data_IF_104350787729
#
_entry.id   IF_104350787729
#
_cell.length_a   1.000
_cell.length_b   1.000
_cell.length_c   1.000
_cell.angle_alpha   90.00
_cell.angle_beta   90.00
_cell.angle_gamma   90.00
#
_symmetry.space_group_name_H-M   'P 1'
#
loop_
_entity.id
_entity.type
_entity.pdbx_description
1 polymer ?
#
# COMPACT_ATOMS: atom_id res chain seq x y z
N UNK A 1 8.96 4.89 4.63
CA UNK A 1 8.41 3.82 4.63
C UNK A 1 6.79 3.48 5.00
N UNK A 2 6.13 2.61 5.04
CA UNK A 2 4.61 1.94 5.70
C UNK A 2 5.34 1.19 6.54
N UNK A 3 4.54 1.06 8.25
CA UNK A 3 4.81 0.20 8.99
C UNK A 3 5.98 1.06 9.71
N UNK A 4 6.27 0.02 11.15
CA UNK A 4 7.82 0.61 11.71
C UNK A 4 8.82 -0.60 11.50
N UNK A 5 9.56 -0.13 11.25
CA UNK A 5 10.89 -1.06 11.31
C UNK A 5 12.21 0.06 11.96
N UNK A 6 13.14 -0.54 12.01
CA UNK A 6 14.71 0.24 12.81
C UNK A 6 15.61 -1.42 11.71
N UNK A 7 16.94 -0.51 11.85
CA UNK A 7 18.33 -0.87 11.39
C UNK A 7 19.08 -0.87 12.54
N UNK A 8 19.39 -1.73 12.91
CA UNK A 8 20.82 -1.70 13.94
C UNK A 8 22.16 -2.51 12.79
N UNK A 9 23.11 -1.38 13.59
CA UNK A 9 24.20 -1.55 12.94
C UNK A 9 25.32 -2.12 13.80
N UNK A 10 25.82 -3.12 13.92
CA UNK A 10 26.94 -3.62 14.76
C UNK A 10 28.47 -3.34 14.31
N UNK A 11 29.28 -2.64 15.17
CA UNK A 11 30.47 -2.62 15.18
C UNK A 11 31.32 -3.48 15.56
N UNK A 12 32.99 -3.70 14.98
CA UNK A 12 33.79 -4.56 15.85
C UNK A 12 34.88 -3.53 16.88
N UNK A 13 35.29 -3.95 17.48
CA UNK A 13 36.59 -2.75 18.68
C UNK A 13 37.41 -1.87 17.47
N UNK A 14 37.63 -2.32 15.73
CA UNK A 14 38.18 -1.59 15.06
C UNK A 14 37.06 -0.48 14.91
N UNK A 15 36.00 -0.76 14.57
CA UNK A 15 35.14 0.48 13.89
C UNK A 15 34.65 -0.01 13.08
N UNK A 16 34.86 -1.16 12.45
CA UNK A 16 34.32 -1.52 11.37
C UNK A 16 32.90 -2.37 11.11
N UNK A 17 32.30 -2.42 10.06
CA UNK A 17 30.56 -3.04 10.17
C UNK A 17 30.88 -4.46 10.49
N UNK A 18 30.59 -5.43 11.29
CA UNK A 18 30.52 -6.45 11.77
C UNK A 18 29.00 -6.80 11.18
N UNK A 19 27.65 -6.56 11.58
CA UNK A 19 26.59 -6.76 10.97
C UNK A 19 25.86 -5.71 10.94
N UNK A 20 24.52 -6.08 10.25
CA UNK A 20 23.74 -5.10 9.81
C UNK A 20 22.38 -5.59 10.14
N UNK A 21 21.07 -5.81 11.06
CA UNK A 21 19.96 -6.21 11.18
C UNK A 21 18.76 -4.94 10.40
N UNK A 22 17.98 -5.63 9.76
CA UNK A 22 16.46 -5.08 9.76
C UNK A 22 15.40 -5.35 10.51
N UNK A 23 14.69 -4.90 11.36
CA UNK A 23 13.63 -5.72 12.09
C UNK A 23 12.41 -4.69 11.89
N UNK A 24 11.37 -5.60 12.01
CA UNK A 24 10.03 -5.20 11.64
C UNK A 24 9.40 -5.46 13.05
N UNK A 25 8.79 -4.53 13.95
CA UNK A 25 8.75 -4.24 14.99
C UNK A 25 7.45 -4.45 15.52
N UNK A 26 6.21 -4.86 14.41
CA UNK A 26 5.18 -4.44 14.68
C UNK A 26 4.32 -5.75 14.71
N UNK A 27 3.27 -6.71 15.18
CA UNK A 27 2.58 -7.79 15.30
C UNK A 27 1.16 -7.64 15.66
N UNK A 28 0.20 -8.02 14.93
CA UNK A 28 -1.42 -7.92 14.52
C UNK A 28 -2.00 -9.23 14.83
N UNK A 29 -1.22 -10.39 14.43
CA UNK A 29 -2.22 -11.32 14.53
C UNK A 29 -3.10 -11.74 13.49
N UNK A 30 -3.47 -11.07 12.65
CA UNK A 30 -4.56 -11.49 12.04
C UNK A 30 -5.13 -12.68 11.52
N UNK A 31 -3.60 -13.96 10.90
CA UNK A 31 -4.32 -15.04 10.99
C UNK A 31 -4.85 -15.43 12.03
N UNK A 32 -4.59 -15.57 13.01
CA UNK A 32 -5.46 -16.52 14.03
C UNK A 32 -6.92 -15.63 14.20
N UNK A 33 -7.19 -14.24 14.31
CA UNK A 33 -8.14 -13.29 14.76
C UNK A 33 -9.17 -13.86 13.60
N UNK A 34 -8.89 -13.95 12.76
CA UNK A 34 -9.77 -14.42 11.29
C UNK A 34 -10.20 -15.46 11.59
N UNK A 35 -9.52 -16.68 12.70
CA UNK A 35 -10.44 -17.92 12.94
C UNK A 35 -11.46 -17.82 13.65
N UNK A 36 -12.89 -18.94 13.30
CA UNK A 36 -13.88 -18.80 13.30
C UNK A 36 -14.52 -17.65 13.15
N UNK A 37 -14.37 -16.47 12.55
CA UNK A 37 -15.08 -15.54 11.98
C UNK A 37 -15.61 -16.01 10.29
N UNK A 38 -17.22 -15.41 10.42
CA UNK A 38 -17.63 -15.87 9.11
C UNK A 38 -16.54 -15.57 7.60
N UNK A 39 -16.90 -15.68 6.21
CA UNK A 39 -16.26 -15.40 5.13
C UNK A 39 -16.09 -14.42 4.52
N UNK A 40 -17.96 -13.79 4.67
CA UNK A 40 -18.04 -12.67 4.01
C UNK A 40 -17.53 -11.47 4.87
N UNK A 41 -16.85 -11.46 6.12
CA UNK A 41 -16.25 -10.29 6.67
C UNK A 41 -14.68 -10.02 6.27
N UNK A 42 -14.32 -11.40 6.12
CA UNK A 42 -12.81 -11.68 5.33
C UNK A 42 -12.52 -9.93 4.59
N UNK A 43 -12.64 -9.89 3.58
CA UNK A 43 -12.59 -8.73 2.99
C UNK A 43 -12.52 -7.51 3.30
N UNK A 44 -13.79 -6.71 4.33
CA UNK A 44 -13.62 -5.97 5.47
C UNK A 44 -12.58 -5.84 6.29
N UNK A 45 -12.18 -6.94 6.98
CA UNK A 45 -11.28 -6.82 8.30
C UNK A 45 -9.71 -6.73 7.20
N UNK A 46 -9.65 -7.92 6.44
CA UNK A 46 -8.03 -8.15 5.56
C UNK A 46 -7.83 -6.62 5.18
N UNK A 47 -8.62 -6.00 4.41
CA UNK A 47 -8.12 -4.43 4.18
C UNK A 47 -7.91 -3.53 5.33
N UNK A 48 -7.67 -3.61 6.29
CA UNK A 48 -7.42 -3.21 7.47
C UNK A 48 -5.94 -3.33 7.94
N UNK A 49 -5.53 -4.59 7.39
CA UNK A 49 -3.81 -4.63 7.52
C UNK A 49 -3.04 -3.51 7.10
N UNK A 50 -3.24 -3.07 5.85
CA UNK A 50 -2.51 -1.88 5.31
C UNK A 50 -3.73 -0.58 4.87
N UNK A 51 -3.47 0.47 5.21
CA UNK A 51 -3.65 1.77 4.41
C UNK A 51 -3.52 2.13 3.29
N UNK A 52 -2.05 1.68 2.78
CA UNK A 52 -1.68 2.23 1.46
C UNK A 52 -2.05 0.70 0.43
N UNK A 53 -2.23 -0.35 0.86
CA UNK A 53 -3.01 -1.51 -0.03
C UNK A 53 -4.12 -2.10 0.41
N UNK A 54 -5.37 -1.60 0.86
CA UNK A 54 -6.70 -1.99 1.40
C UNK A 54 -7.20 -3.19 0.11
N UNK A 55 -7.38 -2.10 -1.06
CA UNK A 55 -7.73 -3.00 -2.47
C UNK A 55 -7.05 -4.40 -2.83
N UNK A 56 -5.90 -4.47 -2.51
CA UNK A 56 -5.15 -5.92 -2.87
C UNK A 56 -5.74 -6.98 -1.59
N UNK A 57 -5.66 -6.62 -0.60
CA UNK A 57 -6.07 -7.41 0.95
C UNK A 57 -7.47 -8.03 0.44
N UNK A 58 -8.44 -6.88 0.01
CA UNK A 58 -9.85 -6.82 -0.34
C UNK A 58 -10.12 -8.06 -1.72
N UNK A 59 -9.68 -7.48 -2.37
CA UNK A 59 -9.64 -8.75 -3.70
C UNK A 59 -9.15 -9.80 -3.58
N UNK A 60 -7.71 -9.85 -2.87
CA UNK A 60 -7.20 -11.54 -2.37
C UNK A 60 -8.65 -11.91 -1.51
N UNK A 61 -9.02 -11.23 -0.72
CA UNK A 61 -10.21 -12.36 0.46
C UNK A 61 -11.03 -12.08 -0.51
N UNK A 62 -11.78 -11.28 -1.54
CA UNK A 62 -12.58 -11.63 -2.59
C UNK A 62 -12.78 -13.37 -3.51
N UNK A 63 -11.51 -13.12 -4.03
CA UNK A 63 -11.15 -14.39 -4.64
C UNK A 63 -10.73 -15.64 -3.90
N UNK A 64 -10.44 -15.63 -2.67
CA UNK A 64 -10.35 -16.54 -1.79
C UNK A 64 -11.95 -17.12 -1.50
N UNK A 65 -12.84 -16.32 -1.09
CA UNK A 65 -14.48 -16.54 -1.12
C UNK A 65 -14.78 -17.21 -2.54
N UNK A 66 -14.52 -16.90 -3.40
CA UNK A 66 -14.85 -17.67 -5.29
C UNK A 66 -14.41 -18.93 -4.96
N UNK A 67 -13.17 -19.25 -4.85
CA UNK A 67 -12.93 -20.41 -4.26
C UNK A 67 -13.52 -21.52 -3.47
N UNK A 68 -13.83 -20.47 -2.19
CA UNK A 68 -14.59 -21.50 -1.33
C UNK A 68 -16.09 -22.27 -1.90
N UNK A 69 -16.59 -20.99 -2.11
CA UNK A 69 -18.01 -21.08 -3.04
C UNK A 69 -18.08 -21.72 -4.06
N UNK A 70 -16.95 -22.23 -4.71
CA UNK A 70 -17.17 -22.96 -6.11
C UNK A 70 -17.73 -22.01 -7.38
N UNK A 71 -17.91 -20.42 -7.31
CA UNK A 71 -18.15 -20.03 -8.25
C UNK A 71 -17.30 -18.92 -9.31
N UNK A 72 -17.94 -19.14 -10.19
CA UNK A 72 -17.18 -18.11 -11.64
C UNK A 72 -18.02 -16.98 -11.06
N UNK A 73 -16.67 -16.00 -11.08
CA UNK A 73 -17.24 -14.29 -11.19
C UNK A 73 -17.25 -14.49 -12.87
N UNK A 74 -18.10 -12.95 -12.80
CA UNK A 74 -18.92 -13.08 -14.11
C UNK A 74 -17.59 -12.00 -15.34
N UNK A 75 -17.73 -11.87 -16.31
CA UNK A 75 -16.80 -10.66 -16.64
C UNK A 75 -16.62 -9.26 -16.44
N UNK A 76 -17.63 -9.23 -16.54
CA UNK A 76 -17.88 -7.94 -15.40
C UNK A 76 -17.00 -7.34 -14.35
N UNK A 77 -17.21 -8.55 -13.67
CA UNK A 77 -16.90 -8.17 -11.66
C UNK A 77 -15.30 -8.73 -12.46
N UNK A 78 -14.84 -9.47 -13.04
CA UNK A 78 -13.92 -9.70 -13.24
C UNK A 78 -12.32 -8.30 -13.75
N UNK A 79 -13.74 -7.91 -14.65
CA UNK A 79 -12.68 -6.30 -15.23
C UNK A 79 -12.99 -5.53 -14.20
N UNK A 80 -14.20 -5.19 -13.44
CA UNK A 80 -14.35 -4.57 -12.53
C UNK A 80 -12.80 -3.95 -11.32
N UNK A 81 -13.10 -5.60 -10.71
CA UNK A 81 -11.74 -6.03 -9.97
C UNK A 81 -10.51 -5.13 -10.52
N UNK A 82 -10.31 -6.14 -11.58
CA UNK A 82 -8.91 -5.51 -12.36
C UNK A 82 -8.54 -4.20 -12.30
N UNK A 83 -9.69 -2.96 -12.88
CA UNK A 83 -9.70 -1.61 -12.89
C UNK A 83 -9.70 -1.57 -11.46
N UNK A 84 -10.13 -1.56 -10.60
CA UNK A 84 -9.84 -1.49 -9.22
C UNK A 84 -8.39 -1.38 -8.67
N UNK A 85 -7.85 -2.69 -8.98
CA UNK A 85 -6.50 -2.90 -8.58
C UNK A 85 -5.31 -2.27 -10.01
N UNK A 86 -5.93 -1.75 -10.69
CA UNK A 86 -4.73 -1.09 -11.11
C UNK A 86 -5.01 0.27 -11.11
N UNK A 87 -6.19 1.02 -10.44
CA UNK A 87 -6.03 2.20 -9.54
C UNK A 87 -5.38 2.05 -8.35
N UNK A 88 -5.43 1.29 -7.78
CA UNK A 88 -5.04 0.40 -6.94
C UNK A 88 -3.27 0.47 -7.05
N UNK A 89 -2.52 0.52 -7.66
CA UNK A 89 -1.08 0.39 -8.23
C UNK A 89 -1.23 1.50 -8.89
N UNK A 90 -1.80 2.34 -9.60
CA UNK A 90 -1.08 3.65 -9.82
C UNK A 90 -0.99 4.38 -8.30
N UNK A 91 -2.07 4.41 -7.73
CA UNK A 91 -1.68 5.38 -6.84
C UNK A 91 -0.94 5.03 -5.53
N UNK A 92 -0.63 3.56 -5.79
CA UNK A 92 0.44 3.00 -4.64
C UNK A 92 1.51 3.23 -5.03
N UNK A 93 2.42 2.99 -5.98
CA UNK A 93 3.46 3.32 -6.82
C UNK A 93 4.19 5.44 -6.91
N UNK A 94 2.64 5.73 -7.13
CA UNK A 94 2.58 7.26 -6.62
C UNK A 94 2.78 8.09 -5.63
N UNK A 95 2.52 7.17 -4.91
CA UNK A 95 2.54 7.06 -3.46
C UNK A 95 4.35 7.11 -3.26
N UNK A 96 5.00 5.90 -2.87
CA UNK A 96 6.16 5.38 -3.01
C UNK A 96 7.26 6.00 -3.15
N UNK A 97 7.04 6.66 -4.78
CA UNK A 97 8.22 7.45 -5.48
C UNK A 97 7.89 8.51 -5.01
N UNK A 98 6.93 9.46 -5.57
CA UNK A 98 7.03 11.02 -5.31
C UNK A 98 7.03 11.63 -3.96
N UNK A 99 6.62 10.59 -2.93
CA UNK A 99 6.44 10.77 -1.44
C UNK A 99 7.31 10.03 -0.73
N UNK A 100 8.22 9.36 -0.77
CA UNK A 100 8.53 8.38 -0.15
C UNK A 100 10.15 8.56 -0.49
N UNK A 101 10.86 8.33 -2.13
CA UNK A 101 12.26 7.56 -2.64
C UNK A 101 12.30 9.01 -3.21
N UNK A 102 11.64 9.84 -3.99
CA UNK A 102 12.26 10.76 -4.72
C UNK A 102 12.81 11.92 -4.02
N UNK A 103 12.24 12.18 -2.81
CA UNK A 103 13.12 13.32 -2.06
C UNK A 103 14.70 13.10 -1.83
N UNK A 104 15.03 11.77 -1.32
CA UNK A 104 16.31 10.88 -1.42
C UNK A 104 17.34 11.23 -3.23
N UNK A 105 16.38 10.52 -4.47
CA UNK A 105 17.06 10.47 -5.74
C UNK A 105 17.14 11.90 -5.95
N UNK A 106 16.07 12.66 -5.77
CA UNK A 106 16.06 14.32 -6.43
C UNK A 106 16.57 15.54 -5.67
N UNK A 107 17.14 15.52 -4.13
CA UNK A 107 16.80 16.23 -3.42
C UNK A 107 19.12 16.10 -2.95
N UNK A 108 18.96 14.86 -3.37
CA UNK A 108 20.24 13.98 -3.16
C UNK A 108 20.29 13.37 -1.58
N UNK A 109 21.38 12.58 -1.51
CA UNK A 109 21.21 11.07 -0.27
C UNK A 109 22.14 11.95 0.92
N UNK A 110 22.99 13.36 0.79
CA UNK A 110 23.44 13.83 1.71
C UNK A 110 22.80 15.46 2.05
N UNK A 111 21.23 16.00 1.31
CA UNK A 111 21.11 16.91 1.64
C UNK A 111 19.92 17.15 3.29
N UNK A 112 20.11 18.20 3.56
CA UNK A 112 19.49 18.43 5.18
C UNK A 112 18.01 17.78 5.41
N UNK A 113 18.34 16.63 5.96
CA UNK A 113 17.27 15.73 6.75
C UNK A 113 15.97 16.69 6.61
N UNK A 114 15.69 18.18 7.21
CA UNK A 114 14.53 18.42 7.28
C UNK A 114 14.34 19.50 5.93
N UNK A 115 14.59 19.16 5.00
CA UNK A 115 13.73 19.50 3.72
C UNK A 115 14.03 18.35 2.96
N UNK A 116 14.90 17.32 3.13
CA UNK A 116 14.79 16.02 1.95
C UNK A 116 13.76 14.86 2.30
N UNK A 117 12.32 15.43 2.26
CA UNK A 117 11.18 15.26 2.34
C UNK A 117 10.41 16.24 1.17
N UNK A 118 8.96 15.30 1.26
CA UNK A 118 7.97 15.54 0.24
C UNK A 118 7.86 17.21 -0.03
N UNK A 119 7.71 18.40 1.12
CA UNK A 119 7.97 19.61 1.41
C UNK A 119 8.87 20.24 0.36
N UNK A 120 10.54 19.87 1.26
CA UNK A 120 11.37 20.16 -0.03
C UNK A 120 11.37 19.74 -0.80
N UNK A 121 10.64 18.83 -1.99
CA UNK A 121 10.68 18.90 -2.94
C UNK A 121 9.68 19.61 -3.99
N UNK A 122 8.53 19.65 -2.89
CA UNK A 122 7.57 21.02 -3.32
C UNK A 122 8.09 22.21 -3.66
N UNK A 123 8.95 22.53 -2.66
CA UNK A 123 9.80 24.23 -3.18
C UNK A 123 10.74 23.77 -4.12
N UNK A 124 11.78 22.95 -4.39
CA UNK A 124 12.48 22.41 -5.19
C UNK A 124 11.94 22.91 -6.72
N UNK A 125 10.76 21.54 -7.04
CA UNK A 125 10.03 21.47 -7.90
C UNK A 125 8.58 21.31 -8.10
N UNK A 126 7.64 22.12 -7.61
CA UNK A 126 6.52 22.03 -7.86
C UNK A 126 5.69 21.20 -8.47
N UNK A 127 6.02 21.74 -9.88
CA UNK A 127 5.34 21.07 -11.02
C UNK A 127 5.43 19.61 -10.81
N UNK A 128 6.64 18.87 -10.52
CA UNK A 128 6.71 17.66 -10.40
C UNK A 128 6.22 16.87 -9.17
N UNK A 129 6.29 17.58 -8.18
CA UNK A 129 5.40 16.71 -6.98
C UNK A 129 3.88 17.30 -6.99
N UNK A 130 3.63 17.99 -8.14
CA UNK A 130 1.76 18.56 -8.30
C UNK A 130 1.45 17.32 -8.91
N UNK A 131 2.14 17.04 -9.67
CA UNK A 131 2.10 15.57 -10.78
C UNK A 131 2.55 14.12 -9.85
N UNK A 132 2.96 14.07 -9.20
CA UNK A 132 2.61 13.06 -8.43
C UNK A 132 1.70 12.96 -7.73
N UNK A 133 1.52 13.90 -7.00
CA UNK A 133 -0.04 14.13 -6.15
C UNK A 133 -1.44 13.72 -7.16
N UNK A 134 -1.25 14.42 -8.42
CA UNK A 134 -2.46 14.17 -9.45
C UNK A 134 -2.72 12.56 -9.86
N UNK A 135 -1.34 11.91 -10.13
CA UNK A 135 -0.62 10.33 -10.20
C UNK A 135 -1.95 10.01 -9.18
N UNK A 136 -1.48 10.26 -7.92
CA UNK A 136 -1.95 9.66 -7.35
C UNK A 136 -3.84 9.90 -6.45
N UNK A 137 -4.20 10.72 -6.94
CA UNK A 137 -5.36 11.44 -7.48
C UNK A 137 -6.31 10.27 -8.04
N UNK A 138 -5.63 10.45 -9.17
CA UNK A 138 -6.15 9.06 -10.45
C UNK A 138 -6.67 8.09 -9.82
N UNK A 139 -5.77 7.48 -9.40
CA UNK A 139 -5.50 5.96 -9.34
C UNK A 139 -6.67 5.89 -7.87
N UNK A 140 -6.54 6.76 -6.47
CA UNK A 140 -7.34 6.93 -5.77
C UNK A 140 -8.63 7.61 -6.39
N UNK A 141 -9.58 8.26 -7.04
CA UNK A 141 -10.57 8.25 -7.28
C UNK A 141 -11.28 7.11 -8.41
N UNK A 142 -10.26 6.21 -9.43
CA UNK A 142 -11.00 4.96 -9.80
C UNK A 142 -11.36 4.39 -8.71
N UNK A 143 -10.46 3.65 -7.46
CA UNK A 143 -11.26 2.92 -6.76
C UNK A 143 -12.16 3.63 -6.01
N UNK A 144 -12.35 4.87 -5.89
CA UNK A 144 -13.86 5.85 -5.09
C UNK A 144 -14.84 5.03 -6.06
N UNK A 145 -14.82 5.52 -7.27
CA UNK A 145 -15.92 5.25 -8.34
C UNK A 145 -16.11 3.51 -8.03
N UNK A 146 -15.12 2.84 -8.35
CA UNK A 146 -15.74 1.51 -8.22
C UNK A 146 -16.05 0.69 -6.73
N UNK A 147 -15.61 1.44 -5.67
CA UNK A 147 -15.46 1.06 -4.49
C UNK A 147 -16.29 1.86 -3.42
N UNK A 148 -16.90 3.07 -3.53
CA UNK A 148 -17.24 4.49 -3.04
C UNK A 148 -16.24 5.10 -1.64
N UNK A 149 -15.47 3.90 -1.69
CA UNK A 149 -14.72 5.06 -1.07
C UNK A 149 -13.11 4.48 -1.25
N UNK A 150 -12.02 5.54 -1.58
CA UNK A 150 -10.53 6.17 -1.46
C UNK A 150 -10.02 4.65 -1.11
N UNK A 151 -10.13 4.85 0.57
CA UNK A 151 -9.34 3.57 1.73
C UNK A 151 -10.50 2.73 1.99
N UNK A 152 -10.34 1.52 2.28
CA UNK A 152 -10.62 0.51 2.93
C UNK A 152 -11.99 0.24 1.88
N UNK A 153 -12.29 0.08 0.53
CA UNK A 153 -13.11 0.24 -0.52
C UNK A 153 -14.47 -0.55 0.13
N UNK A 154 -15.40 -0.79 -0.43
CA UNK A 154 -16.71 -1.52 -0.71
C UNK A 154 -17.15 -2.67 -2.12
N UNK A 155 -17.67 -3.22 -2.10
CA UNK A 155 -17.94 -4.19 -3.21
C UNK A 155 -17.29 -4.69 -3.52
N UNK A 156 -16.39 -5.42 -3.59
CA UNK A 156 -15.45 -6.84 -4.03
C UNK A 156 -16.20 -7.92 -3.03
N UNK A 157 -16.98 -8.45 -3.43
CA UNK A 157 -17.36 -9.68 -2.51
C UNK A 157 -17.57 -11.19 -3.44
N UNK A 158 -17.26 -12.21 -2.84
CA UNK A 158 -17.16 -13.43 -3.57
C UNK A 158 -18.72 -13.51 -4.65
N UNK A 159 -18.48 -13.60 -5.47
CA UNK A 159 -19.37 -14.18 -6.85
C UNK A 159 -18.94 -13.08 -7.93
N UNK A 160 -18.36 -11.63 -7.52
CA UNK A 160 -18.38 -10.54 -8.17
C UNK A 160 -18.85 -9.45 -7.76
#
# INVERSE_FOLDING_TARGET
>A
LEGHAKISIFLDDAGEVEDARFHVVEFRGFEKFCEGRPMWEMAGITARICGICPVSHLLASAKTGDKIQAVKVPPAGEKLWRMMNLGQITQSHALSFFHLSSPDFLLGWDSDPATRNVFGLIAADPDLARSGIRLRQFGQTVIELLGAKKIHPTWSIPGG
#
